data_IF_167116931243
#
_entry.id   IF_167116931243
#
_cell.length_a   1.000
_cell.length_b   1.000
_cell.length_c   1.000
_cell.angle_alpha   90.00
_cell.angle_beta   90.00
_cell.angle_gamma   90.00
#
_symmetry.space_group_name_H-M   'P 1'
#
loop_
_entity.id
_entity.type
_entity.pdbx_description
1 polymer ?
#
# COMPACT_ATOMS: atom_id res chain seq x y z
N UNK A 1 36.78 -44.43 -9.19
CA UNK A 1 36.99 -43.31 -9.59
C UNK A 1 35.54 -42.87 -9.04
N UNK A 2 35.40 -41.79 -8.02
CA UNK A 2 33.99 -41.63 -7.89
C UNK A 2 33.75 -40.04 -8.53
N UNK A 3 32.89 -39.79 -9.19
CA UNK A 3 31.71 -38.41 -9.39
C UNK A 3 31.00 -38.16 -8.63
N UNK A 4 30.49 -38.32 -8.18
CA UNK A 4 28.87 -37.87 -7.77
C UNK A 4 28.77 -36.29 -8.17
N UNK A 5 27.95 -35.44 -8.99
CA UNK A 5 27.56 -34.44 -9.24
C UNK A 5 26.45 -34.09 -8.70
N UNK A 6 26.86 -33.11 -6.92
CA UNK A 6 25.62 -33.02 -6.31
C UNK A 6 25.08 -31.66 -6.79
N UNK A 7 23.75 -31.14 -7.05
CA UNK A 7 23.56 -29.78 -7.01
C UNK A 7 23.40 -29.09 -6.01
N UNK A 8 24.77 -28.35 -6.15
CA UNK A 8 24.09 -26.82 -5.41
C UNK A 8 22.43 -26.27 -5.09
N UNK A 9 21.57 -26.68 -4.60
CA UNK A 9 20.32 -25.60 -4.54
C UNK A 9 21.04 -24.46 -3.42
N UNK A 10 21.37 -23.44 -3.81
CA UNK A 10 21.64 -22.18 -3.21
C UNK A 10 20.30 -21.18 -4.24
N UNK A 11 19.13 -21.55 -3.40
CA UNK A 11 18.07 -20.42 -4.31
C UNK A 11 17.40 -20.05 -3.02
N UNK A 12 17.19 -18.58 -2.66
CA UNK A 12 16.24 -18.16 -1.90
C UNK A 12 14.90 -18.29 -1.73
N UNK A 13 14.86 -17.90 -0.87
CA UNK A 13 13.08 -18.45 -0.35
C UNK A 13 12.51 -16.84 -1.40
N UNK A 14 12.11 -17.36 -2.97
CA UNK A 14 11.55 -16.26 -3.42
C UNK A 14 10.24 -16.79 -2.16
N UNK A 15 9.43 -15.68 -2.24
CA UNK A 15 8.06 -15.96 -1.42
C UNK A 15 7.29 -16.28 -2.55
N UNK A 16 6.85 -17.29 -3.17
CA UNK A 16 5.85 -17.65 -4.13
C UNK A 16 4.30 -16.52 -3.53
N UNK A 17 4.13 -16.42 -4.78
CA UNK A 17 2.66 -15.53 -4.56
C UNK A 17 1.91 -16.18 -4.43
N UNK A 18 1.43 -16.38 -3.04
CA UNK A 18 0.45 -16.57 -2.09
C UNK A 18 -1.09 -16.38 -2.70
N UNK A 19 -1.39 -16.87 -3.71
CA UNK A 19 -3.03 -16.61 -3.98
C UNK A 19 -3.83 -15.69 -2.99
N UNK A 20 -4.08 -14.61 -2.87
CA UNK A 20 -4.96 -13.36 -2.52
C UNK A 20 -4.35 -12.34 -1.67
N UNK A 21 -4.94 -11.11 -1.44
CA UNK A 21 -4.84 -9.77 -1.05
C UNK A 21 -3.57 -10.00 -0.02
N UNK A 22 -2.62 -8.54 -0.33
CA UNK A 22 -1.46 -8.62 0.92
C UNK A 22 -1.81 -7.43 2.32
N UNK A 23 -1.39 -8.01 3.05
CA UNK A 23 -2.25 -6.96 3.56
C UNK A 23 -1.08 -6.56 4.83
N UNK A 24 -0.93 -5.19 5.36
CA UNK A 24 0.15 -4.49 6.05
C UNK A 24 -0.17 -3.54 6.51
N UNK A 25 0.59 -3.02 7.80
CA UNK A 25 -0.03 -1.83 8.36
C UNK A 25 1.06 -0.97 8.06
N UNK A 26 1.26 0.43 8.32
CA UNK A 26 2.06 1.71 8.23
C UNK A 26 1.50 2.61 8.95
N UNK A 27 2.19 2.65 10.63
CA UNK A 27 1.89 3.72 11.19
C UNK A 27 0.72 3.22 11.76
N UNK A 28 -0.61 4.24 10.94
CA UNK A 28 -1.78 4.24 11.73
C UNK A 28 -2.98 3.93 10.89
N UNK A 29 -2.50 3.30 9.37
CA UNK A 29 -3.06 2.98 8.53
C UNK A 29 -3.23 1.60 8.81
N UNK A 30 -4.11 0.68 8.27
CA UNK A 30 -4.36 -0.62 7.83
C UNK A 30 -4.42 -0.82 6.32
N UNK A 31 -3.99 -1.58 5.41
CA UNK A 31 -3.73 -1.47 3.78
C UNK A 31 -3.50 -2.98 3.75
N UNK A 32 -4.54 -3.31 2.38
CA UNK A 32 -4.40 -4.46 1.35
C UNK A 32 -4.03 -3.72 0.20
N UNK A 33 -2.95 -4.84 -0.96
CA UNK A 33 -3.48 -4.72 -1.77
C UNK A 33 -4.02 -5.99 -2.70
N UNK A 34 -4.86 -5.99 -3.32
CA UNK A 34 -5.86 -7.13 -3.79
C UNK A 34 -5.58 -7.45 -5.11
N UNK A 35 -5.66 -9.00 -5.95
CA UNK A 35 -5.11 -9.68 -6.41
C UNK A 35 -5.08 -9.16 -7.64
N UNK A 36 -6.39 -8.00 -8.19
CA UNK A 36 -6.20 -7.27 -8.74
C UNK A 36 -5.67 -5.65 -9.38
N UNK A 37 -4.78 -5.30 -8.35
CA UNK A 37 -3.68 -4.43 -7.88
C UNK A 37 -4.75 -3.00 -7.57
N UNK A 38 -5.96 -3.37 -6.68
CA UNK A 38 -7.07 -2.53 -5.57
C UNK A 38 -6.46 -2.49 -4.80
N UNK A 39 -5.96 -1.11 -4.38
CA UNK A 39 -5.55 -0.76 -2.96
C UNK A 39 -6.29 0.16 -2.09
N UNK A 40 -6.70 -0.19 -0.94
CA UNK A 40 -7.48 0.44 -0.15
C UNK A 40 -6.62 0.46 1.72
N UNK A 41 -6.56 1.09 1.96
CA UNK A 41 -6.32 1.32 3.56
C UNK A 41 -7.25 2.35 4.48
N UNK A 42 -7.75 1.10 5.81
CA UNK A 42 -8.62 1.69 7.14
C UNK A 42 -7.69 2.75 7.46
N UNK A 43 -8.33 3.97 7.96
CA UNK A 43 -7.77 4.55 9.12
C UNK A 43 -8.42 4.78 10.13
N UNK A 44 -7.55 4.56 11.35
CA UNK A 44 -6.99 3.99 12.54
C UNK A 44 -8.46 5.88 13.17
N UNK A 45 -8.02 6.64 12.44
CA UNK A 45 -8.88 8.34 13.04
C UNK A 45 -9.41 8.65 11.89
N UNK A 46 -10.36 9.26 11.51
CA UNK A 46 -11.34 9.76 10.78
C UNK A 46 -10.34 11.23 9.94
N UNK A 47 -9.93 10.94 9.16
CA UNK A 47 -8.74 12.11 8.33
C UNK A 47 -9.25 12.87 7.01
N UNK A 48 -9.02 14.34 6.99
CA UNK A 48 -9.16 14.69 6.06
C UNK A 48 -9.02 14.52 4.96
N UNK A 49 -9.50 14.24 3.43
CA UNK A 49 -9.02 13.80 2.11
C UNK A 49 -9.12 15.28 1.55
N UNK A 50 -8.37 15.01 -0.03
CA UNK A 50 -8.32 16.29 -0.86
C UNK A 50 -8.22 15.39 -2.04
N UNK A 51 -9.17 15.59 -2.98
CA UNK A 51 -9.11 14.78 -4.41
C UNK A 51 -8.04 16.07 -5.59
N UNK A 52 -6.92 15.57 -6.25
CA UNK A 52 -6.14 16.62 -6.90
C UNK A 52 -7.00 16.29 -8.56
N UNK A 53 -7.35 17.10 -8.64
CA UNK A 53 -7.90 17.12 -10.46
C UNK A 53 -6.89 17.99 -11.45
N UNK A 54 -6.00 17.04 -11.59
CA UNK A 54 -4.45 17.80 -12.75
C UNK A 54 -4.19 18.25 -11.61
N UNK A 55 -2.94 19.36 -12.55
CA UNK A 55 -2.38 19.90 -11.69
C UNK A 55 -2.52 21.06 -10.70
N UNK A 56 -3.49 21.70 -10.94
CA UNK A 56 -3.87 22.68 -10.24
C UNK A 56 -5.12 22.84 -9.50
N UNK A 57 -5.96 21.86 -9.52
CA UNK A 57 -7.31 21.80 -8.79
C UNK A 57 -7.35 20.56 -7.66
N UNK A 58 -7.36 20.99 -6.59
CA UNK A 58 -7.70 20.35 -5.53
C UNK A 58 -8.90 20.52 -4.71
N UNK A 59 -9.49 19.31 -4.81
CA UNK A 59 -11.32 19.61 -4.00
C UNK A 59 -11.30 19.02 -2.96
N UNK A 60 -11.70 19.42 -1.62
CA UNK A 60 -11.71 19.23 -0.58
C UNK A 60 -13.15 17.92 -0.23
N UNK A 61 -12.97 16.41 0.06
CA UNK A 61 -13.42 16.14 0.92
C UNK A 61 -14.53 16.72 1.94
N UNK A 62 -16.02 17.17 1.79
CA UNK A 62 -16.71 17.65 2.70
C UNK A 62 -16.77 16.96 4.20
N UNK A 63 -16.21 16.07 4.40
CA UNK A 63 -16.41 15.67 5.23
C UNK A 63 -15.01 14.37 5.48
N UNK A 64 -14.53 14.03 7.12
CA UNK A 64 -13.53 12.98 7.32
C UNK A 64 -13.50 11.79 6.92
N UNK A 65 -12.86 11.16 5.90
CA UNK A 65 -12.88 9.78 5.70
C UNK A 65 -12.27 8.68 6.82
N UNK A 66 -13.08 7.23 6.59
CA UNK A 66 -11.73 6.33 7.36
C UNK A 66 -11.70 5.39 6.41
N UNK A 67 -11.24 5.63 5.27
CA UNK A 67 -11.46 4.35 3.76
C UNK A 67 -10.37 5.17 3.00
N UNK A 68 -9.60 5.26 2.50
CA UNK A 68 -9.09 5.77 1.17
C UNK A 68 -8.84 4.58 0.38
N UNK A 69 -9.13 4.28 -1.22
CA UNK A 69 -8.93 3.37 -1.78
C UNK A 69 -8.73 3.57 -3.66
N UNK A 70 -7.70 3.19 -4.30
CA UNK A 70 -7.88 3.12 -5.59
C UNK A 70 -7.72 1.72 -6.21
N UNK A 71 -9.09 1.61 -6.94
CA UNK A 71 -9.66 0.48 -7.00
C UNK A 71 -9.98 0.58 -8.64
N UNK A 72 -10.31 1.52 -9.66
CA UNK A 72 -10.36 1.58 -10.64
C UNK A 72 -9.62 2.38 -11.04
N UNK A 73 -9.23 2.26 -12.71
CA UNK A 73 -8.42 3.03 -13.24
C UNK A 73 -8.84 4.11 -14.47
N UNK A 74 -10.03 4.51 -13.98
CA UNK A 74 -10.27 6.17 -14.34
C UNK A 74 -10.72 6.73 -13.70
N UNK A 75 -10.69 6.96 -12.33
CA UNK A 75 -10.58 7.95 -11.30
C UNK A 75 -9.27 8.01 -10.33
N UNK A 76 -9.15 9.09 -9.94
CA UNK A 76 -7.86 9.01 -8.90
C UNK A 76 -8.37 8.30 -7.50
N UNK A 77 -7.26 8.36 -6.72
CA UNK A 77 -7.73 7.90 -5.24
C UNK A 77 -8.78 8.42 -4.61
N UNK A 78 -9.69 8.00 -3.87
CA UNK A 78 -11.18 8.76 -3.19
C UNK A 78 -10.81 7.75 -2.25
N UNK A 79 -12.53 8.14 -1.56
CA UNK A 79 -12.84 7.54 -0.03
C UNK A 79 -13.41 6.37 -0.57
N UNK A 80 -12.99 5.36 0.53
CA UNK A 80 -13.96 4.21 0.36
C UNK A 80 -15.02 4.41 1.43
N UNK A 81 -16.22 3.28 1.14
CA UNK A 81 -17.26 3.68 1.82
C UNK A 81 -18.11 2.37 2.57
N UNK A 82 -17.31 1.32 2.46
CA UNK A 82 -17.37 0.11 3.24
C UNK A 82 -17.55 -0.07 4.34
N UNK A 83 -18.48 -1.03 5.17
CA UNK A 83 -18.22 -1.31 6.26
C UNK A 83 -17.61 -1.37 7.43
N UNK A 84 -17.11 -0.87 8.40
CA UNK A 84 -16.03 -1.14 9.22
C UNK A 84 -14.85 -1.05 8.87
N UNK A 85 -13.97 -1.94 8.45
CA UNK A 85 -12.26 -2.32 8.47
C UNK A 85 -12.06 -2.78 7.50
N UNK A 86 -12.73 -3.01 5.82
CA UNK A 86 -12.79 -4.05 5.00
C UNK A 86 -10.67 -4.09 4.68
N UNK A 87 -9.92 -3.16 5.01
CA UNK A 87 -8.30 -3.89 4.72
C UNK A 87 -7.68 -4.05 6.05
N UNK A 88 -8.34 -4.17 7.04
CA UNK A 88 -7.26 -5.22 8.13
C UNK A 88 -8.42 -6.42 8.41
N UNK A 89 -7.27 -7.12 8.97
CA UNK A 89 -7.46 -8.76 9.01
C UNK A 89 -7.96 -8.46 10.71
N UNK A 90 -8.90 -10.14 11.18
CA UNK A 90 -8.83 -10.17 12.38
C UNK A 90 -7.77 -10.27 13.30
N UNK A 91 -7.14 -9.63 14.12
CA UNK A 91 -6.09 -9.51 14.97
C UNK A 91 -5.03 -8.21 14.46
N UNK A 92 -5.19 -7.75 13.65
CA UNK A 92 -4.84 -6.37 12.90
C UNK A 92 -3.64 -6.73 11.74
N UNK A 93 -3.30 -5.96 11.00
CA UNK A 93 -1.91 -5.89 10.35
C UNK A 93 -0.99 -5.90 10.18
N UNK A 94 -0.17 -7.34 9.78
CA UNK A 94 1.33 -7.14 10.07
C UNK A 94 2.06 -5.90 9.33
N UNK A 95 3.17 -5.14 10.26
CA UNK A 95 3.72 -3.87 10.28
C UNK A 95 4.46 -4.11 8.42
N UNK A 96 4.66 -2.61 7.62
CA UNK A 96 5.14 -2.92 6.60
C UNK A 96 6.41 -3.14 6.64
N UNK A 97 7.14 -2.99 7.86
CA UNK A 97 8.73 -3.72 8.05
C UNK A 97 8.65 -5.20 7.93
N UNK A 98 7.72 -5.75 8.43
CA UNK A 98 8.05 -7.49 8.51
C UNK A 98 8.43 -7.69 6.80
N UNK A 99 7.22 -7.35 5.52
CA UNK A 99 7.84 -7.98 4.52
C UNK A 99 8.27 -6.80 3.40
N UNK A 100 7.96 -5.69 3.39
CA UNK A 100 8.46 -4.53 2.92
C UNK A 100 9.92 -4.46 2.58
N UNK A 101 10.26 -4.35 1.13
CA UNK A 101 11.76 -4.13 0.68
C UNK A 101 12.18 -2.95 1.00
N UNK A 102 13.38 -2.44 1.08
CA UNK A 102 13.79 -1.19 0.82
C UNK A 102 13.07 -0.27 -0.90
N UNK A 103 12.34 1.15 -0.24
CA UNK A 103 12.02 1.46 -1.73
C UNK A 103 13.15 2.09 -2.22
N UNK A 104 14.37 2.29 -1.82
CA UNK A 104 15.12 3.26 -2.25
C UNK A 104 16.66 2.53 -1.36
N UNK A 105 17.47 3.71 -2.26
CA UNK A 105 18.69 3.85 -0.99
C UNK A 105 18.77 4.96 -0.34
N UNK A 106 19.32 5.33 0.74
CA UNK A 106 19.00 6.44 1.23
C UNK A 106 18.33 6.40 2.60
N UNK A 107 18.93 7.59 3.69
CA UNK A 107 17.67 8.26 4.59
C UNK A 107 16.35 8.29 4.74
N UNK A 108 15.94 8.45 3.68
CA UNK A 108 14.31 8.61 3.21
C UNK A 108 13.79 7.46 2.47
N UNK A 109 14.56 6.53 2.49
CA UNK A 109 14.02 5.34 2.16
C UNK A 109 13.25 4.64 2.66
N UNK A 110 11.72 4.18 3.36
CA UNK A 110 11.16 3.23 4.33
C UNK A 110 10.94 1.85 3.65
N UNK A 111 10.26 1.07 4.15
CA UNK A 111 9.61 -0.21 3.65
C UNK A 111 8.59 -0.21 2.77
N UNK A 112 8.54 -0.79 1.39
CA UNK A 112 7.71 -0.72 0.27
C UNK A 112 7.27 -2.13 -0.04
N UNK A 113 5.60 -2.04 -0.29
CA UNK A 113 5.22 -3.67 -0.34
C UNK A 113 4.44 -3.14 -1.79
N UNK A 114 5.13 -4.26 -2.79
CA UNK A 114 4.54 -4.46 -3.91
C UNK A 114 3.65 -5.90 -4.38
N UNK A 115 2.38 -5.17 -4.83
CA UNK A 115 1.71 -6.99 -4.78
C UNK A 115 0.90 -6.32 -6.44
N UNK A 116 0.32 -7.34 -7.33
CA UNK A 116 -0.47 -6.99 -8.65
C UNK A 116 -0.01 -5.90 -9.08
N UNK A 117 0.73 -5.41 -9.42
CA UNK A 117 1.53 -3.76 -9.99
C UNK A 117 1.04 -2.91 -9.64
N UNK A 118 0.80 -2.42 -8.02
CA UNK A 118 0.53 -1.84 -7.28
C UNK A 118 1.59 -1.68 -6.11
N UNK A 119 1.92 -0.53 -5.87
CA UNK A 119 2.94 -0.14 -4.31
C UNK A 119 2.72 0.60 -3.82
N UNK A 120 2.94 0.37 -2.38
CA UNK A 120 2.87 1.22 -1.19
C UNK A 120 4.17 1.62 -0.71
N UNK A 121 4.23 2.66 -0.36
CA UNK A 121 5.57 2.97 0.54
C UNK A 121 5.97 3.72 1.68
N UNK A 122 6.88 3.67 2.86
CA UNK A 122 7.02 4.43 3.54
C UNK A 122 7.73 5.58 3.28
N UNK A 123 7.55 7.08 3.41
CA UNK A 123 8.59 7.56 2.61
C UNK A 123 9.42 8.16 4.09
N UNK A 124 10.04 9.25 3.52
CA UNK A 124 10.58 10.27 4.62
C UNK A 124 9.50 11.04 5.85
N UNK A 125 10.22 10.70 7.10
CA UNK A 125 9.19 11.44 8.43
C UNK A 125 7.83 10.39 8.27
N UNK A 126 7.64 9.34 8.06
CA UNK A 126 6.69 8.02 8.43
C UNK A 126 5.30 8.67 7.21
N UNK A 127 5.88 9.32 6.18
CA UNK A 127 5.09 9.85 5.08
C UNK A 127 4.66 7.97 4.37
N UNK A 128 3.50 8.26 4.03
CA UNK A 128 2.90 7.25 3.03
C UNK A 128 2.31 7.22 2.17
N UNK A 129 2.60 6.30 0.79
CA UNK A 129 1.94 6.90 -0.53
C UNK A 129 1.50 5.19 -1.07
N UNK A 130 0.67 5.33 -1.78
CA UNK A 130 0.08 4.17 -2.70
C UNK A 130 0.18 4.38 -4.38
N UNK A 131 0.80 3.68 -5.19
CA UNK A 131 0.70 4.40 -6.57
C UNK A 131 -0.43 3.07 -7.06
N UNK A 132 -1.04 2.80 -7.60
CA UNK A 132 -2.38 2.10 -7.76
C UNK A 132 -2.87 1.83 -9.24
N UNK A 133 -3.23 1.57 -10.27
CA UNK A 133 -3.93 1.86 -11.53
C UNK A 133 -3.52 2.81 -12.11
N UNK A 134 -2.32 4.00 -12.41
CA UNK A 134 -2.39 5.11 -12.74
C UNK A 134 -2.60 6.25 -12.06
N UNK A 135 -3.47 5.62 -10.60
CA UNK A 135 -3.48 7.14 -9.96
C UNK A 135 -2.53 6.92 -7.99
N UNK A 136 -2.53 7.66 -7.83
CA UNK A 136 -1.50 7.64 -6.52
C UNK A 136 -2.67 8.51 -5.35
N UNK A 137 -2.18 8.09 -3.92
CA UNK A 137 -2.67 8.79 -2.71
C UNK A 137 -1.50 8.86 -2.17
N UNK A 138 -1.14 10.15 -1.55
CA UNK A 138 0.23 10.35 -0.12
C UNK A 138 -0.81 10.75 1.18
N UNK A 139 -0.10 10.38 1.88
CA UNK A 139 -0.62 11.16 3.26
C UNK A 139 0.75 10.89 4.27
N UNK A 140 0.33 12.48 5.35
CA UNK A 140 1.62 12.20 6.32
C UNK A 140 0.42 13.25 7.79
N UNK A 141 -0.37 13.48 6.94
CA UNK A 141 -1.34 14.61 8.09
C UNK A 141 -2.59 14.65 7.65
N UNK A 142 -3.07 14.54 6.46
CA UNK A 142 -4.35 14.49 5.73
C UNK A 142 -3.68 13.90 4.49
N UNK A 143 -5.00 13.00 3.65
CA UNK A 143 -5.02 12.38 2.26
C UNK A 143 -4.71 13.62 1.53
N UNK A 144 -4.24 12.95 0.18
CA UNK A 144 -4.39 13.50 -1.29
C UNK A 144 -4.47 12.86 -1.66
N UNK A 145 -5.52 12.32 -2.72
CA UNK A 145 -5.38 11.88 -3.82
C UNK A 145 -5.38 12.25 -5.27
N UNK A 146 -4.93 11.46 -6.32
CA UNK A 146 -4.44 12.13 -7.56
C UNK A 146 -4.82 11.04 -8.63
#
# INVERSE_FOLDING_TARGET
MAGAAAPLAFGGVAGADTPGPVYFSAGTLNCSIADDGSVGCDLATPTWMSIQLGTNVSVPVPFPVREVVIDVPWAPAHPGFDAGTPHTLPGGNPDISTYGQSAGSGPTAGPAVSHAGSTCAVGFHGSFSCDAKGHHFFYYEAITGS
#
